data_IF_275462770666
#
_entry.id   IF_275462770666
#
_cell.length_a   1.000
_cell.length_b   1.000
_cell.length_c   1.000
_cell.angle_alpha   90.00
_cell.angle_beta   90.00
_cell.angle_gamma   90.00
#
_symmetry.space_group_name_H-M   'P 1'
#
loop_
_entity.id
_entity.type
_entity.pdbx_description
1 polymer ?
#
# COMPACT_ATOMS: atom_id res chain seq x y z
N UNK A 1 -6.89 3.24 8.53
CA UNK A 1 -6.58 2.09 7.52
C UNK A 1 -5.06 1.53 8.44
N UNK A 2 -5.26 -0.15 8.54
CA UNK A 2 -3.83 -0.83 9.58
C UNK A 2 -3.56 -1.43 8.56
N UNK A 3 -2.27 -1.02 8.39
CA UNK A 3 -1.21 -2.28 6.94
C UNK A 3 -0.75 -2.87 8.14
N UNK A 4 -0.46 -4.47 7.83
CA UNK A 4 0.04 -5.61 8.62
C UNK A 4 0.78 -6.43 7.57
N UNK A 5 2.16 -5.61 6.85
CA UNK A 5 2.66 -6.26 6.01
C UNK A 5 4.65 -6.51 6.54
N UNK A 6 4.65 -7.70 5.98
CA UNK A 6 5.89 -7.63 6.92
C UNK A 6 6.82 -7.01 5.05
N UNK A 7 8.41 -6.75 5.57
CA UNK A 7 9.36 -6.68 4.54
C UNK A 7 8.94 -7.86 3.50
N UNK A 8 9.39 -9.37 4.14
CA UNK A 8 9.34 -10.38 3.47
C UNK A 8 8.05 -10.39 2.58
N UNK A 9 7.07 -10.34 3.22
CA UNK A 9 5.92 -9.96 1.82
C UNK A 9 5.75 -9.50 0.75
N UNK A 10 5.98 -10.44 -0.96
CA UNK A 10 6.10 -9.86 -2.00
C UNK A 10 5.18 -8.84 -2.51
N UNK A 11 3.90 -9.29 -1.94
CA UNK A 11 2.77 -9.17 -2.29
C UNK A 11 1.51 -8.86 -0.87
N UNK A 12 0.84 -8.32 -1.01
CA UNK A 12 -0.44 -8.11 0.06
C UNK A 12 -1.53 -7.17 -0.87
N UNK A 13 -2.94 -7.38 0.07
CA UNK A 13 -3.97 -6.42 -0.43
C UNK A 13 -4.70 -6.12 0.79
N UNK A 14 -5.22 -5.03 0.55
CA UNK A 14 -6.22 -5.02 1.66
C UNK A 14 -7.68 -3.91 1.47
N UNK A 15 -8.23 -4.22 1.76
CA UNK A 15 -9.73 -3.70 1.41
C UNK A 15 -10.28 -2.17 2.54
N UNK A 16 -10.63 -1.12 2.26
CA UNK A 16 -11.26 -0.12 3.10
C UNK A 16 -12.30 -0.14 2.63
N UNK A 17 -12.97 -0.86 3.85
CA UNK A 17 -14.65 -0.89 3.89
C UNK A 17 -15.49 0.78 3.52
N UNK A 18 -14.69 1.87 4.24
CA UNK A 18 -15.24 3.17 4.52
C UNK A 18 -15.16 3.98 2.61
N UNK A 19 -14.00 3.06 2.50
CA UNK A 19 -14.02 3.81 0.96
C UNK A 19 -14.29 3.18 -0.50
N UNK A 20 -14.15 1.71 -0.15
CA UNK A 20 -15.10 0.70 -1.04
C UNK A 20 -13.71 0.81 -1.97
N UNK A 21 -12.75 0.56 -1.13
CA UNK A 21 -11.62 0.49 -2.08
C UNK A 21 -10.60 -0.21 -1.78
N UNK A 22 -9.44 -0.97 -2.69
CA UNK A 22 -8.36 -2.12 -2.82
C UNK A 22 -7.31 -1.60 -2.66
N UNK A 23 -6.49 -2.07 -1.87
CA UNK A 23 -4.99 -1.27 -1.76
C UNK A 23 -4.38 -2.18 -2.20
N UNK A 24 -3.53 -2.32 -3.38
CA UNK A 24 -2.63 -3.89 -3.69
C UNK A 24 -1.20 -2.87 -3.56
N UNK A 25 -0.43 -4.16 -3.35
CA UNK A 25 1.20 -3.70 -2.78
C UNK A 25 1.99 -4.93 -3.55
N UNK A 26 2.55 -4.55 -4.30
CA UNK A 26 3.84 -5.38 -5.27
C UNK A 26 5.12 -5.45 -4.63
N UNK A 27 6.25 -6.41 -4.26
CA UNK A 27 7.36 -5.89 -4.89
C UNK A 27 8.30 -7.29 -5.17
N UNK A 28 9.41 -7.29 -5.99
CA UNK A 28 10.63 -7.85 -6.68
C UNK A 28 11.21 -8.32 -5.85
N UNK A 29 11.71 -7.47 -5.06
CA UNK A 29 13.22 -7.48 -4.10
C UNK A 29 12.91 -7.06 -2.48
N UNK A 30 11.90 -7.04 -1.87
CA UNK A 30 11.44 -7.03 -0.61
C UNK A 30 11.90 -5.51 -0.22
N UNK A 31 12.37 -4.92 -0.89
CA UNK A 31 12.84 -3.26 -0.68
C UNK A 31 12.17 -2.00 -1.21
N UNK A 32 11.80 -2.22 -2.49
CA UNK A 32 10.52 -1.61 -3.08
C UNK A 32 9.38 -2.23 -3.40
N UNK A 33 8.46 -1.53 -2.85
CA UNK A 33 6.98 -1.58 -2.73
C UNK A 33 6.40 -1.13 -3.96
N UNK A 34 5.97 -1.35 -4.84
CA UNK A 34 4.76 -0.91 -5.67
C UNK A 34 3.20 -0.26 -4.83
N UNK A 35 2.62 0.44 -5.03
CA UNK A 35 1.13 0.72 -4.48
C UNK A 35 -0.03 0.72 -5.45
N UNK A 36 -0.89 0.48 -5.51
CA UNK A 36 -1.61 0.36 -6.61
C UNK A 36 -3.10 0.56 -5.72
N UNK A 37 -4.05 1.48 -5.98
CA UNK A 37 -5.25 1.75 -4.84
C UNK A 37 -6.43 2.03 -6.41
N UNK A 38 -7.56 1.41 -5.77
CA UNK A 38 -9.18 1.54 -6.59
C UNK A 38 -9.56 -0.14 -6.45
N UNK A 39 -10.25 -0.59 -7.46
CA UNK A 39 -10.59 -2.30 -7.39
C UNK A 39 -10.15 -2.65 -8.22
N UNK A 40 -10.71 -4.06 -8.37
CA UNK A 40 -10.32 -5.51 -8.61
C UNK A 40 -9.65 -5.16 -10.30
N UNK A 41 -10.86 -3.89 -11.00
CA UNK A 41 -10.65 -4.10 -12.13
C UNK A 41 -9.82 -2.84 -12.93
N UNK A 42 -9.99 -1.83 -11.90
CA UNK A 42 -9.59 -0.92 -12.37
C UNK A 42 -8.93 -0.11 -10.98
N UNK A 43 -7.65 -0.12 -11.01
CA UNK A 43 -6.61 0.37 -9.93
C UNK A 43 -5.39 1.02 -10.63
N UNK A 44 -5.23 1.93 -9.44
CA UNK A 44 -4.11 3.32 -10.47
C UNK A 44 -3.14 3.31 -9.45
N UNK A 45 -1.61 3.99 -10.32
CA UNK A 45 -0.61 3.61 -9.41
C UNK A 45 -0.81 4.66 -7.96
N UNK A 46 -0.83 4.90 -6.89
CA UNK A 46 -0.47 5.53 -5.76
C UNK A 46 1.00 6.03 -5.06
N UNK A 47 1.81 5.21 -5.86
CA UNK A 47 3.19 5.49 -5.38
C UNK A 47 4.11 4.43 -5.00
N UNK A 48 5.61 4.62 -4.89
CA UNK A 48 6.39 3.57 -4.48
C UNK A 48 7.09 3.64 -2.68
N UNK A 49 7.03 3.13 -2.60
CA UNK A 49 7.55 3.13 -0.77
C UNK A 49 8.91 2.37 -0.88
N UNK A 50 10.22 2.66 -0.55
CA UNK A 50 11.35 1.60 -0.24
C UNK A 50 11.46 1.50 1.43
N UNK A 51 11.26 0.67 1.70
CA UNK A 51 11.24 0.50 3.25
C UNK A 51 12.74 -0.82 3.52
N UNK A 52 12.79 -0.66 4.78
CA UNK A 52 13.85 -2.16 5.43
C UNK A 52 13.82 -2.85 6.26
N UNK A 53 12.34 -2.48 6.68
CA UNK A 53 11.90 -3.18 8.20
C UNK A 53 10.18 -2.88 8.28
N UNK A 54 9.40 -3.66 9.10
CA UNK A 54 8.41 -3.63 8.52
C UNK A 54 7.15 -2.84 9.10
N UNK A 55 8.39 -2.11 10.57
CA UNK A 55 7.60 -0.57 11.05
C UNK A 55 7.47 0.60 9.90
N UNK A 56 8.67 0.06 9.56
CA UNK A 56 8.88 1.55 8.26
C UNK A 56 8.08 1.59 7.39
N UNK A 57 7.98 0.34 6.48
CA UNK A 57 6.89 -0.39 5.39
C UNK A 57 5.66 0.39 5.86
N UNK A 58 5.14 -0.50 6.92
CA UNK A 58 3.82 -0.26 7.48
C UNK A 58 2.99 1.22 7.53
N UNK A 59 4.49 2.12 8.46
CA UNK A 59 4.07 3.46 8.58
C UNK A 59 3.83 4.18 7.09
N UNK A 60 4.82 3.81 6.17
CA UNK A 60 4.97 4.63 4.73
C UNK A 60 3.44 4.39 4.04
N UNK A 61 3.21 3.09 4.10
CA UNK A 61 1.83 2.91 3.41
C UNK A 61 0.68 3.61 4.15
N UNK A 62 -0.01 3.50 5.32
CA UNK A 62 -0.30 4.18 6.16
C UNK A 62 -0.08 5.99 5.67
N UNK A 63 0.90 7.07 5.77
CA UNK A 63 1.48 7.84 4.52
C UNK A 63 0.94 8.17 3.29
N UNK A 64 0.90 7.62 2.81
CA UNK A 64 0.57 7.19 1.06
C UNK A 64 -0.92 7.39 0.89
N UNK A 65 -1.13 6.53 1.67
CA UNK A 65 -2.66 6.06 1.81
C UNK A 65 -3.61 7.26 2.28
N UNK A 66 -2.93 7.60 3.67
CA UNK A 66 -3.82 9.53 3.96
C UNK A 66 -3.69 10.69 3.19
N UNK A 67 -2.66 10.40 1.99
CA UNK A 67 -2.59 11.44 1.26
C UNK A 67 -3.47 11.17 -0.24
N UNK A 68 -3.32 10.01 -0.60
CA UNK A 68 -4.10 9.49 -1.59
C UNK A 68 -5.62 9.76 -1.53
N UNK A 69 -6.01 9.33 0.02
CA UNK A 69 -7.28 9.64 0.40
C UNK A 69 -8.06 10.96 0.73
N UNK A 70 -6.57 11.69 1.29
CA UNK A 70 -7.12 12.99 2.14
C UNK A 70 -6.57 14.01 0.96
N UNK A 71 -6.42 13.99 -0.18
CA UNK A 71 -5.60 14.94 -1.05
C UNK A 71 -7.09 15.53 -1.73
N UNK A 72 -7.64 16.64 -1.08
CA UNK A 72 -8.63 18.07 -1.98
C UNK A 72 -8.09 18.65 -3.01
#
# INVERSE_FOLDING_TARGET
>A
MKFDMTITDNFASFFDEQKGSHIFIDSFDNENFEVRIGSLDDSKPAGNIVAFTDDELNSKLLELYNKHIGGA
#
